data_IF_989145441182
#
_entry.id   IF_989145441182
#
_cell.length_a   1.000
_cell.length_b   1.000
_cell.length_c   1.000
_cell.angle_alpha   90.00
_cell.angle_beta   90.00
_cell.angle_gamma   90.00
#
_symmetry.space_group_name_H-M   'P 1'
#
loop_
_entity.id
_entity.type
_entity.pdbx_description
1 polymer ?
#
# COMPACT_ATOMS: atom_id res chain seq x y z
N UNK A 1 14.66 12.20 -2.31
CA UNK A 1 15.92 11.40 -1.14
C UNK A 1 14.92 10.18 -1.02
N UNK A 2 15.50 9.16 -1.07
CA UNK A 2 14.62 7.84 -0.81
C UNK A 2 14.81 7.48 1.01
N UNK A 3 13.88 7.07 1.93
CA UNK A 3 13.54 6.75 2.85
C UNK A 3 13.61 5.41 2.95
N UNK A 4 14.30 4.66 4.43
CA UNK A 4 14.65 3.47 4.81
C UNK A 4 13.70 3.41 6.36
N UNK A 5 12.88 2.90 6.04
CA UNK A 5 12.06 3.01 7.52
C UNK A 5 11.99 1.28 8.06
N UNK A 6 12.56 0.98 9.19
CA UNK A 6 12.81 -0.46 9.76
C UNK A 6 12.38 -0.18 11.28
N UNK A 7 12.31 -0.97 11.78
CA UNK A 7 11.83 -1.29 13.64
C UNK A 7 10.59 -0.19 13.68
N UNK A 8 10.02 -0.05 13.27
CA UNK A 8 8.28 0.52 13.65
C UNK A 8 7.13 -0.37 12.99
N UNK A 9 6.25 -0.12 14.15
CA UNK A 9 4.48 -0.76 13.84
C UNK A 9 4.35 -0.33 12.20
N UNK A 10 4.30 1.40 12.51
CA UNK A 10 3.98 1.52 11.09
C UNK A 10 4.57 2.66 10.40
N UNK A 11 4.63 2.46 9.00
CA UNK A 11 5.46 3.38 7.98
C UNK A 11 5.33 4.44 7.90
N UNK A 12 4.10 5.24 6.82
CA UNK A 12 3.62 6.69 7.64
C UNK A 12 2.47 7.01 8.21
N UNK A 13 2.31 7.62 8.48
CA UNK A 13 1.32 8.80 9.25
C UNK A 13 0.73 9.90 8.48
N UNK A 14 -0.31 10.29 7.69
CA UNK A 14 -0.10 11.57 6.96
C UNK A 14 -1.21 12.10 7.20
N UNK A 15 -1.53 13.40 7.93
CA UNK A 15 -2.12 14.24 8.71
C UNK A 15 -2.18 15.75 7.64
N UNK A 16 -1.47 15.70 6.95
CA UNK A 16 -0.85 17.12 6.24
C UNK A 16 -1.18 16.74 5.00
N UNK A 17 -1.43 18.02 3.89
CA UNK A 17 -1.48 18.45 2.64
C UNK A 17 -0.54 18.32 1.78
N UNK A 18 -0.20 17.61 0.61
CA UNK A 18 0.97 18.02 -0.94
C UNK A 18 1.78 17.02 -0.17
N UNK A 19 1.57 15.78 0.51
CA UNK A 19 2.95 15.43 0.93
C UNK A 19 3.47 13.80 -0.50
N UNK A 20 4.23 13.77 -1.05
CA UNK A 20 5.41 12.83 -1.73
C UNK A 20 5.97 12.15 -0.79
N UNK A 21 5.59 10.99 -1.31
CA UNK A 21 5.98 9.79 -0.24
C UNK A 21 6.46 9.09 -1.82
N UNK A 22 7.95 8.88 -1.86
CA UNK A 22 8.60 7.76 -3.58
C UNK A 22 9.93 7.67 -3.14
N UNK A 23 10.08 6.67 -3.86
CA UNK A 23 11.30 5.65 -4.08
C UNK A 23 11.98 5.23 -3.01
N UNK A 24 10.81 4.89 -1.58
CA UNK A 24 11.21 4.54 -0.20
C UNK A 24 11.19 2.85 0.00
N UNK A 25 11.75 2.56 0.84
CA UNK A 25 11.39 0.83 1.37
C UNK A 25 11.19 1.04 2.50
N UNK A 26 10.16 0.26 2.94
CA UNK A 26 9.60 0.43 4.34
C UNK A 26 9.45 -0.98 4.88
N UNK A 27 10.09 -1.69 5.91
CA UNK A 27 10.19 -3.20 6.52
C UNK A 27 9.51 -3.20 8.07
N UNK A 28 8.18 -3.42 7.74
CA UNK A 28 7.71 -3.13 8.81
C UNK A 28 7.81 -4.22 10.00
N UNK A 29 7.44 -4.11 11.59
CA UNK A 29 7.03 -5.13 12.52
C UNK A 29 6.56 -4.94 13.83
N UNK A 30 5.52 -4.75 14.33
CA UNK A 30 4.81 -4.88 14.88
C UNK A 30 4.29 -5.71 16.43
N UNK A 31 4.02 -5.21 17.55
CA UNK A 31 3.60 -6.06 18.68
C UNK A 31 2.08 -6.43 18.22
N UNK A 32 1.52 -7.86 19.03
CA UNK A 32 0.48 -8.21 19.67
C UNK A 32 -0.70 -7.17 19.70
N UNK A 33 -1.35 -6.76 18.77
CA UNK A 33 -3.05 -5.46 18.99
C UNK A 33 -2.36 -4.85 17.86
N UNK A 34 -0.68 -4.43 17.68
CA UNK A 34 -1.40 -3.25 16.64
C UNK A 34 -1.70 -3.25 15.58
N UNK A 35 -2.04 -2.09 14.76
CA UNK A 35 -2.54 -1.82 13.48
C UNK A 35 -1.37 -1.68 12.51
N UNK A 36 -0.45 -2.37 12.15
CA UNK A 36 0.53 -2.06 11.47
C UNK A 36 0.37 -1.78 10.07
N UNK A 37 0.17 -0.24 9.64
CA UNK A 37 0.23 0.14 8.49
C UNK A 37 1.66 0.65 7.59
N UNK A 38 1.24 0.26 6.51
CA UNK A 38 2.50 1.05 5.21
C UNK A 38 2.31 2.34 5.07
N UNK A 39 1.22 2.73 4.41
CA UNK A 39 0.99 4.34 5.09
C UNK A 39 -0.80 4.53 5.30
N UNK A 40 -0.50 5.40 6.12
CA UNK A 40 -2.38 5.85 6.36
C UNK A 40 -2.29 7.01 6.51
N UNK A 41 -3.57 7.90 6.42
CA UNK A 41 -3.83 9.01 6.28
C UNK A 41 -4.65 8.80 7.53
N UNK A 42 -4.29 10.24 8.49
CA UNK A 42 -5.04 10.71 9.59
C UNK A 42 -5.85 11.84 9.11
N UNK A 43 -7.19 11.77 9.79
CA UNK A 43 -7.87 12.86 9.23
C UNK A 43 -7.72 13.38 7.75
N UNK A 44 -8.47 14.47 7.52
CA UNK A 44 -8.49 14.99 6.11
C UNK A 44 -7.45 15.44 5.37
N UNK A 45 -6.47 14.76 4.84
CA UNK A 45 -5.54 15.02 3.91
C UNK A 45 -5.76 15.65 2.49
N UNK A 46 -5.10 16.34 1.55
CA UNK A 46 -5.09 16.82 0.37
C UNK A 46 -4.24 16.52 -0.61
N UNK A 47 -3.54 15.92 -2.07
CA UNK A 47 -2.57 15.85 -2.73
C UNK A 47 -1.40 14.83 -1.86
N UNK A 48 -1.82 13.60 -1.62
CA UNK A 48 -1.16 12.50 -1.40
C UNK A 48 -0.44 11.58 -2.34
N UNK A 49 0.65 11.67 -2.83
CA UNK A 49 1.11 10.68 -3.68
C UNK A 49 1.82 9.89 -2.68
N UNK A 50 2.19 8.43 -3.24
CA UNK A 50 2.74 6.80 -2.72
C UNK A 50 3.20 6.44 -4.17
N UNK A 51 4.38 6.86 -4.48
CA UNK A 51 4.54 6.26 -5.75
C UNK A 51 6.11 5.66 -5.09
N UNK A 52 6.63 4.17 -6.86
CA UNK A 52 7.51 3.92 -6.38
C UNK A 52 8.20 3.24 -5.35
N UNK A 53 7.29 2.87 -4.08
CA UNK A 53 8.09 2.38 -2.91
C UNK A 53 7.71 0.67 -2.95
N UNK A 54 8.73 -0.02 -1.64
CA UNK A 54 7.97 -0.93 -1.44
C UNK A 54 7.65 -0.97 -0.28
N UNK A 55 6.97 -2.11 0.40
CA UNK A 55 6.63 -2.38 1.60
C UNK A 55 6.24 -3.82 1.89
N UNK A 56 7.54 -4.01 3.12
CA UNK A 56 6.55 -5.43 3.39
C UNK A 56 6.29 -5.20 4.88
N UNK A 57 5.09 -5.73 5.12
CA UNK A 57 4.06 -6.22 6.26
C UNK A 57 4.57 -7.55 6.79
N UNK A 58 5.14 -8.86 6.18
CA UNK A 58 5.88 -10.33 6.84
C UNK A 58 6.07 -10.23 8.22
N UNK A 59 7.10 -9.32 8.51
CA UNK A 59 7.66 -9.42 10.11
C UNK A 59 6.62 -8.40 10.78
N UNK A 60 5.22 -8.09 10.51
CA UNK A 60 4.19 -7.39 11.49
C UNK A 60 3.19 -8.06 11.74
N UNK A 61 3.46 -9.02 12.82
CA UNK A 61 2.18 -10.05 13.32
C UNK A 61 1.18 -9.89 13.73
N UNK A 62 1.07 -8.36 13.85
CA UNK A 62 -0.64 -7.65 13.67
C UNK A 62 -0.43 -6.50 12.87
N UNK A 63 -1.16 -6.62 11.90
CA UNK A 63 -1.24 -5.62 11.05
C UNK A 63 -2.63 -5.22 9.81
N UNK A 64 -2.58 -4.23 9.43
CA UNK A 64 -3.98 -3.72 8.82
C UNK A 64 -3.66 -3.62 6.80
N UNK A 65 -3.04 -3.06 6.65
CA UNK A 65 -1.95 -3.00 5.36
C UNK A 65 -0.92 -2.14 4.81
N UNK A 66 -0.25 -2.73 3.74
CA UNK A 66 0.34 -2.15 3.00
C UNK A 66 0.23 -0.37 2.87
N UNK A 67 -1.11 -0.68 1.58
CA UNK A 67 -1.74 0.73 2.12
C UNK A 67 -3.09 0.59 2.74
N UNK A 68 -3.52 1.92 3.41
CA UNK A 68 -4.57 1.97 4.27
C UNK A 68 -4.81 3.23 4.22
N UNK A 69 -5.36 3.90 2.71
CA UNK A 69 -6.65 4.93 3.10
C UNK A 69 -8.26 4.74 2.67
N UNK A 70 -8.36 4.85 4.02
CA UNK A 70 -9.81 4.31 4.71
C UNK A 70 -10.07 6.33 5.59
N UNK A 71 -9.88 7.04 6.10
CA UNK A 71 -9.58 8.22 5.89
C UNK A 71 -9.95 9.10 4.74
N UNK A 72 -10.91 10.09 4.54
CA UNK A 72 -10.99 11.11 3.74
C UNK A 72 -9.77 11.75 3.22
N UNK A 73 -9.81 11.64 2.11
CA UNK A 73 -8.22 12.31 1.79
C UNK A 73 -8.85 12.58 -0.16
N UNK A 74 -8.46 13.52 -0.47
CA UNK A 74 -8.53 14.12 -2.17
C UNK A 74 -6.80 14.29 -2.79
N UNK A 75 -6.92 13.68 -3.79
CA UNK A 75 -5.99 13.68 -4.70
C UNK A 75 -5.12 12.75 -4.73
N UNK A 76 -5.80 11.43 -4.03
CA UNK A 76 -4.38 10.53 -3.92
C UNK A 76 -4.11 9.62 -5.50
N UNK A 77 -2.76 9.54 -5.13
CA UNK A 77 -2.00 8.94 -6.39
C UNK A 77 -1.24 7.67 -5.43
N UNK A 78 -1.53 6.47 -5.69
CA UNK A 78 -0.75 5.20 -5.32
C UNK A 78 -0.21 4.74 -6.72
N UNK A 79 1.01 4.45 -7.22
CA UNK A 79 1.44 4.22 -8.11
C UNK A 79 2.58 3.20 -8.29
N UNK A 80 2.84 2.45 -9.14
CA UNK A 80 4.57 1.59 -9.33
C UNK A 80 4.82 1.02 -7.96
N UNK A 81 4.06 0.85 -6.67
CA UNK A 81 4.68 0.58 -5.74
C UNK A 81 4.56 -1.37 -5.50
N UNK A 82 5.84 -1.70 -5.02
CA UNK A 82 5.71 -3.51 -4.38
C UNK A 82 5.53 -3.34 -2.97
N UNK A 83 4.54 -4.26 -3.08
CA UNK A 83 3.37 -4.49 -1.54
C UNK A 83 3.29 -5.72 -1.64
N UNK A 84 3.63 -6.21 -0.13
CA UNK A 84 3.41 -7.48 0.07
C UNK A 84 2.69 -7.40 1.66
N UNK A 85 1.90 -8.67 1.89
CA UNK A 85 1.59 -8.56 3.47
C UNK A 85 -0.11 -7.38 3.38
N UNK A 86 -0.47 -7.72 4.48
CA UNK A 86 -1.80 -7.02 4.86
C UNK A 86 -2.77 -8.07 5.08
N UNK A 87 -3.94 -7.73 5.73
CA UNK A 87 -5.19 -8.24 6.00
C UNK A 87 -5.89 -8.00 4.39
N UNK A 88 -5.39 -6.50 3.87
CA UNK A 88 -5.92 -6.86 2.44
C UNK A 88 -4.29 -5.47 2.01
N UNK A 89 -3.90 -5.92 1.22
CA UNK A 89 -2.92 -5.42 0.72
C UNK A 89 -2.92 -3.87 0.30
N UNK A 90 -3.83 -3.08 -0.45
CA UNK A 90 -4.35 -2.18 -0.96
C UNK A 90 -5.89 -1.97 -0.53
N UNK A 91 -5.64 -0.96 0.20
CA UNK A 91 -6.88 -0.62 1.19
C UNK A 91 -7.21 0.48 0.55
N UNK A 92 -8.35 1.54 -0.43
CA UNK A 92 -8.80 2.27 -1.03
C UNK A 92 -10.28 2.69 -0.61
N UNK A 93 -11.17 3.50 0.23
CA UNK A 93 -12.07 2.97 0.60
C UNK A 93 -12.75 4.63 0.66
N UNK A 94 -12.08 5.95 0.96
CA UNK A 94 -12.71 7.21 0.86
C UNK A 94 -11.60 8.34 0.96
N UNK A 95 -11.13 8.05 -0.69
CA UNK A 95 -10.35 8.56 -1.33
C UNK A 95 -11.24 9.23 -3.19
N UNK A 96 -11.64 9.78 -2.96
CA UNK A 96 -13.03 9.63 -4.28
C UNK A 96 -11.73 10.22 -5.37
N UNK A 97 -11.71 9.48 -6.64
CA UNK A 97 -10.58 9.92 -7.74
C UNK A 97 -9.48 9.72 -7.48
N UNK A 98 -9.37 8.62 -6.97
CA UNK A 98 -7.76 8.10 -6.38
C UNK A 98 -7.35 7.49 -7.32
N UNK A 99 -6.01 7.63 -7.86
CA UNK A 99 -5.44 6.86 -8.81
C UNK A 99 -4.71 5.80 -8.43
N UNK A 100 -4.54 4.88 -8.64
CA UNK A 100 -4.45 3.23 -8.16
C UNK A 100 -3.83 2.36 -9.14
N UNK A 101 -2.38 2.81 -9.30
CA UNK A 101 -1.98 2.07 -10.95
C UNK A 101 -0.60 1.58 -10.57
N UNK A 102 -0.72 0.45 -11.91
CA UNK A 102 0.66 -0.11 -11.81
C UNK A 102 1.43 -0.93 -10.68
N UNK A 103 0.81 -0.73 -9.55
CA UNK A 103 0.90 -1.49 -8.33
C UNK A 103 1.32 -3.18 -8.23
N UNK A 104 2.31 -3.59 -8.20
CA UNK A 104 2.79 -4.91 -8.10
C UNK A 104 2.50 -5.42 -6.73
N UNK A 105 1.50 -6.14 -6.41
CA UNK A 105 0.94 -7.05 -5.27
C UNK A 105 1.70 -8.42 -4.98
N UNK A 106 2.08 -8.89 -4.20
CA UNK A 106 3.40 -9.98 -4.28
C UNK A 106 2.08 -11.43 -3.88
N UNK A 107 1.96 -12.02 -4.75
CA UNK A 107 0.68 -13.37 -4.89
C UNK A 107 0.95 -13.79 -3.40
N UNK A 108 -0.37 -14.43 -2.84
CA UNK A 108 -0.46 -15.23 -1.54
C UNK A 108 0.24 -14.26 -0.91
N UNK A 109 0.62 -13.19 -0.20
CA UNK A 109 1.12 -12.38 0.46
C UNK A 109 -0.01 -11.92 2.20
N UNK A 110 -0.90 -12.08 1.64
CA UNK A 110 -2.12 -11.48 2.21
C UNK A 110 -2.85 -12.07 2.87
N UNK A 111 -3.70 -11.81 4.11
CA UNK A 111 -4.34 -12.69 4.91
C UNK A 111 -5.79 -13.15 4.03
N UNK A 112 -6.67 -12.16 3.80
CA UNK A 112 -7.93 -12.04 3.33
C UNK A 112 -7.97 -11.73 1.60
N UNK A 113 -7.53 -10.91 0.85
CA UNK A 113 -7.24 -10.50 -0.66
C UNK A 113 -6.30 -9.37 -0.96
N UNK A 114 -5.85 -9.34 -2.18
CA UNK A 114 -4.89 -8.50 -2.56
C UNK A 114 -5.38 -7.28 -2.37
N UNK A 115 -6.87 -6.62 -2.43
CA UNK A 115 -7.28 -5.21 -2.47
C UNK A 115 -8.50 -5.02 -1.54
N UNK A 116 -9.16 -3.87 -1.36
CA UNK A 116 -10.00 -3.72 -0.79
C UNK A 116 -10.63 -2.19 -1.49
N UNK A 117 -11.21 -2.22 -2.00
CA UNK A 117 -11.44 -0.51 -3.11
C UNK A 117 -12.55 -0.04 -3.42
N UNK A 118 -13.22 1.00 -3.23
CA UNK A 118 -14.21 1.24 -3.92
C UNK A 118 -13.72 1.76 -5.45
N UNK A 119 -14.11 1.00 -6.09
CA UNK A 119 -13.80 0.67 -7.52
C UNK A 119 -14.45 1.22 -8.48
N UNK A 120 -15.60 2.18 -8.35
CA UNK A 120 -16.62 3.18 -8.57
C UNK A 120 -15.82 4.35 -8.67
N UNK A 121 -15.02 4.87 -7.82
CA UNK A 121 -14.44 6.01 -7.59
C UNK A 121 -13.10 5.93 -7.29
N UNK A 122 -12.09 4.73 -7.96
CA UNK A 122 -10.73 4.62 -7.80
C UNK A 122 -10.69 4.16 -9.64
N UNK A 123 -9.77 5.04 -10.43
CA UNK A 123 -8.84 4.74 -11.60
C UNK A 123 -7.93 3.77 -11.56
N UNK A 124 -8.57 2.43 -11.69
CA UNK A 124 -7.62 1.41 -11.28
C UNK A 124 -7.34 0.70 -12.76
N UNK A 125 -5.76 0.40 -12.81
CA UNK A 125 -5.34 -0.10 -13.64
C UNK A 125 -3.64 -0.58 -14.11
N UNK A 126 -3.54 -1.56 -14.71
CA UNK A 126 -2.13 -2.30 -14.72
C UNK A 126 -1.73 -2.33 -13.57
N UNK A 127 -2.64 -2.97 -12.16
CA UNK A 127 -1.65 -3.41 -11.28
C UNK A 127 -1.42 -4.88 -11.71
N UNK A 128 -1.03 -5.62 -10.78
CA UNK A 128 -0.67 -7.00 -11.09
C UNK A 128 0.09 -7.69 -9.73
N UNK A 129 -0.57 -9.15 -10.01
CA UNK A 129 -0.12 -10.25 -9.16
C UNK A 129 1.35 -10.16 -9.71
N UNK A 130 2.30 -10.33 -8.56
CA UNK A 130 3.68 -10.73 -8.57
C UNK A 130 4.48 -12.07 -8.10
N UNK A 131 5.39 -12.42 -8.22
CA UNK A 131 6.15 -13.26 -7.44
C UNK A 131 7.40 -12.40 -7.20
N UNK A 132 8.53 -12.62 -5.88
CA UNK A 132 9.79 -11.47 -6.28
C UNK A 132 10.44 -12.86 -5.51
N UNK A 133 11.82 -12.26 -5.52
CA UNK A 133 13.05 -13.25 -4.86
C UNK A 133 13.27 -12.28 -3.32
N UNK A 134 14.13 -13.03 -2.49
CA UNK A 134 14.83 -12.43 -1.18
C UNK A 134 15.23 -11.50 -1.30
N UNK A 135 15.76 -10.22 -2.59
CA UNK A 135 15.99 -9.12 -2.91
C UNK A 135 14.88 -7.71 -3.16
N UNK A 136 13.84 -8.52 -3.23
CA UNK A 136 12.66 -8.02 -3.68
C UNK A 136 12.30 -7.80 -5.00
N UNK A 137 13.42 -8.22 -5.80
CA UNK A 137 13.18 -7.88 -7.53
C UNK A 137 11.69 -9.04 -7.81
N UNK A 138 11.28 -8.52 -8.72
CA UNK A 138 10.09 -8.87 -9.62
C UNK A 138 10.55 -10.52 -10.13
N UNK A 139 10.52 -11.36 -10.13
CA UNK A 139 10.96 -12.66 -10.97
C UNK A 139 9.93 -13.40 -11.73
N UNK A 140 8.56 -13.06 -11.65
CA UNK A 140 7.62 -13.36 -12.64
C UNK A 140 6.34 -12.13 -12.08
N UNK A 141 5.37 -12.11 -13.30
CA UNK A 141 4.10 -11.59 -13.02
C UNK A 141 3.04 -13.19 -13.54
N UNK A 142 2.17 -13.29 -12.24
CA UNK A 142 1.39 -14.12 -12.04
C UNK A 142 0.05 -13.80 -12.78
N UNK A 143 -0.21 -12.23 -12.73
CA UNK A 143 -1.64 -12.01 -13.78
C UNK A 143 -1.56 -10.93 -13.23
N UNK A 144 -2.91 -9.97 -14.17
CA UNK A 144 -3.43 -8.88 -14.11
C UNK A 144 -4.55 -8.85 -12.28
N UNK A 145 -4.23 -8.09 -11.48
CA UNK A 145 -4.94 -8.02 -10.37
C UNK A 145 -6.06 -6.74 -10.82
N UNK A 146 -7.36 -7.45 -11.00
CA UNK A 146 -8.24 -6.45 -11.34
C UNK A 146 -9.05 -5.92 -10.20
N UNK A 147 -9.32 -5.00 -10.42
CA UNK A 147 -10.48 -3.99 -9.44
C UNK A 147 -11.38 -4.90 -8.62
N UNK A 148 -11.60 -5.24 -7.14
CA UNK A 148 -12.02 -6.14 -6.67
C UNK A 148 -13.36 -5.57 -6.68
N UNK A 149 -14.62 -6.34 -7.01
CA UNK A 149 -16.55 -6.26 -7.55
C UNK A 149 -16.71 -6.67 -5.73
#
# INVERSE_FOLDING_TARGET
>A
TRVHIRGHGDGFSVSGDNVTIKDSFVLLCSNSGDHSDGIQSVGASKNLTFHHNTVDQRKAPSHTAPVFLVDPTQGVTVTDNLLIGGTYTVQIRTAPGAVARNNAVVDHSWDFGPASVDCANTDWSGNSLVTIDDDYNVTSTVGPLACPT
#
